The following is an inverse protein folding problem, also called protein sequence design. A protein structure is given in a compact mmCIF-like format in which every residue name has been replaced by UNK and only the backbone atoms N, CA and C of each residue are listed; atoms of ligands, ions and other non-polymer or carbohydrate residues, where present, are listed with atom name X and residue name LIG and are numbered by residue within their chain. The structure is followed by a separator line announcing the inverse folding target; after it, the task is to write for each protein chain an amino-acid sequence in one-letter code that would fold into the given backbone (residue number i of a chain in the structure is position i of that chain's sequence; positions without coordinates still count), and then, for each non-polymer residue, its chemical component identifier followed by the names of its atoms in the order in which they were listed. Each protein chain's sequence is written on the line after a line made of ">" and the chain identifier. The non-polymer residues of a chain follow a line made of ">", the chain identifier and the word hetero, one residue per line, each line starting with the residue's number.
data_IF_571661288862
#
_entry.id   IF_571661288862
#
_cell.length_a   1.000
_cell.length_b   1.000
_cell.length_c   1.000
_cell.angle_alpha   90.00
_cell.angle_beta   90.00
_cell.angle_gamma   90.00
#
_symmetry.space_group_name_H-M   'P 1'
#
loop_
_entity.id
_entity.type
_entity.pdbx_description
1 polymer ?
#
# COMPACT_ATOMS: atom_id res chain seq x y z
N UNK A 1 6.65 -15.87 3.23
CA UNK A 1 6.77 -16.26 4.76
C UNK A 1 8.49 -14.87 4.56
N UNK A 2 8.55 -13.54 4.31
CA UNK A 2 8.48 -13.16 6.13
C UNK A 2 8.26 -11.67 5.57
N UNK A 3 7.24 -10.47 5.91
CA UNK A 3 6.79 -9.37 6.06
C UNK A 3 5.94 -8.53 7.15
N UNK A 4 4.65 -9.55 7.64
CA UNK A 4 3.73 -8.90 8.51
C UNK A 4 3.20 -9.65 9.38
N UNK A 5 4.63 -10.50 10.34
CA UNK A 5 3.62 -10.85 11.84
C UNK A 5 4.56 -10.20 12.60
N UNK A 6 4.32 -9.59 13.19
CA UNK A 6 5.12 -8.84 14.53
C UNK A 6 5.28 -7.23 14.30
N UNK A 7 4.32 -6.66 14.57
CA UNK A 7 4.30 -6.20 15.90
C UNK A 7 3.01 -6.14 17.19
N UNK A 8 4.03 -6.88 17.87
CA UNK A 8 3.27 -7.22 19.20
C UNK A 8 4.95 -7.28 20.23
N UNK A 9 5.48 -6.13 20.97
CA UNK A 9 6.02 -6.64 22.01
C UNK A 9 7.59 -5.75 21.84
N UNK A 10 8.19 -5.36 22.86
CA UNK A 10 9.48 -4.73 23.11
C UNK A 10 10.23 -5.30 23.82
N UNK A 11 11.13 -6.34 23.53
CA UNK A 11 12.12 -6.84 24.73
C UNK A 11 13.79 -7.30 23.96
N UNK A 12 14.33 -6.34 23.52
CA UNK A 12 15.68 -6.98 22.54
C UNK A 12 16.79 -5.86 22.59
N UNK A 13 17.18 -4.85 24.14
CA UNK A 13 18.28 -4.16 24.40
C UNK A 13 18.42 -4.88 25.79
N UNK A 14 19.24 -6.12 25.43
CA UNK A 14 19.78 -6.68 27.46
C UNK A 14 20.82 -7.98 26.65
N UNK A 15 21.69 -7.59 25.84
CA UNK A 15 22.06 -8.43 24.59
C UNK A 15 23.40 -7.86 24.08
N UNK A 16 23.56 -6.97 24.02
CA UNK A 16 24.70 -6.00 23.21
C UNK A 16 26.10 -5.11 24.36
N UNK A 17 26.17 -5.44 25.52
CA UNK A 17 27.39 -5.47 26.61
C UNK A 17 27.79 -6.31 27.04
N UNK A 18 28.31 -7.67 26.14
CA UNK A 18 29.26 -8.40 26.65
C UNK A 18 30.12 -8.70 25.94
N UNK A 19 30.26 -8.19 24.47
CA UNK A 19 31.86 -8.41 23.77
C UNK A 19 31.92 -7.26 23.27
N UNK A 20 32.99 -6.07 23.31
CA UNK A 20 33.97 -5.39 22.95
C UNK A 20 35.23 -4.99 24.30
N UNK A 21 35.56 -6.22 24.14
CA UNK A 21 37.28 -5.51 24.62
C UNK A 21 38.02 -4.70 23.88
N UNK A 22 38.51 -3.84 24.12
CA UNK A 22 39.46 -3.05 22.88
C UNK A 22 41.43 -3.87 23.65
N UNK A 23 41.95 -4.28 22.62
CA UNK A 23 43.24 -4.57 22.89
C UNK A 23 44.11 -3.16 22.36
N UNK A 24 44.96 -2.70 23.50
CA UNK A 24 46.27 -2.17 23.80
C UNK A 24 46.88 -1.39 22.29
N UNK A 25 47.28 0.12 22.88
CA UNK A 25 48.39 0.31 23.70
C UNK A 25 48.50 2.21 23.71
N UNK A 26 48.55 2.43 24.66
CA UNK A 26 49.65 3.89 24.83
C UNK A 26 49.85 3.58 26.31
N UNK A 27 51.02 4.11 26.41
CA UNK A 27 51.71 4.23 27.74
C UNK A 27 51.11 5.59 28.70
N UNK A 28 51.05 4.98 29.86
CA UNK A 28 51.35 5.97 31.08
C UNK A 28 52.16 6.57 31.59
N UNK A 29 52.51 7.76 31.59
CA UNK A 29 53.80 8.21 32.85
C UNK A 29 53.44 8.14 34.14
N UNK A 30 54.77 7.81 34.98
CA UNK A 30 54.45 7.85 36.93
C UNK A 30 53.98 8.57 36.79
N UNK A 31 52.79 8.21 37.76
CA UNK A 31 52.49 9.11 39.06
C UNK A 31 53.06 9.94 39.59
N UNK A 32 53.42 11.60 39.78
CA UNK A 32 53.60 12.20 41.01
C UNK A 32 52.91 12.13 41.99
N UNK A 33 52.75 12.32 43.52
CA UNK A 33 51.92 12.66 44.35
C UNK A 33 51.67 14.25 44.20
N UNK A 34 50.62 14.30 44.32
CA UNK A 34 49.69 15.78 43.74
C UNK A 34 49.24 15.84 45.50
N UNK A 35 49.82 16.86 45.67
CA UNK A 35 48.81 17.73 47.03
C UNK A 35 47.72 18.22 47.11
N UNK A 36 46.74 17.58 48.20
CA UNK A 36 45.82 18.15 48.41
C UNK A 36 45.56 19.30 48.98
N UNK A 37 45.28 20.54 47.29
CA UNK A 37 44.32 22.00 48.06
C UNK A 37 43.48 21.54 46.67
N UNK A 38 42.46 21.29 46.11
CA UNK A 38 41.64 21.49 45.39
C UNK A 38 39.88 21.71 45.35
N UNK A 39 39.59 22.87 44.52
CA UNK A 39 38.97 23.95 43.98
C UNK A 39 37.80 23.48 43.92
N UNK A 40 37.02 23.62 44.43
CA UNK A 40 35.29 23.55 44.07
C UNK A 40 34.66 23.09 42.28
N UNK A 41 35.59 24.10 41.74
CA UNK A 41 35.75 24.32 40.07
C UNK A 41 36.10 22.95 39.29
N UNK A 42 36.78 22.17 40.28
CA UNK A 42 36.99 20.94 39.06
C UNK A 42 35.79 19.99 39.10
N UNK A 43 35.13 20.09 40.11
CA UNK A 43 33.95 19.46 40.22
C UNK A 43 32.44 19.26 39.66
N UNK A 44 32.61 20.72 38.92
CA UNK A 44 31.53 21.52 38.66
C UNK A 44 31.92 21.36 36.58
N UNK A 45 33.32 21.39 36.09
CA UNK A 45 33.66 21.39 34.96
C UNK A 45 33.65 19.77 34.89
N UNK A 46 34.21 18.44 35.59
CA UNK A 46 33.77 17.64 35.24
C UNK A 46 32.22 17.00 35.01
N UNK A 47 31.25 17.35 36.02
CA UNK A 47 29.57 17.13 36.10
C UNK A 47 29.58 17.99 34.46
N UNK A 48 29.57 18.92 33.96
CA UNK A 48 29.46 19.36 32.84
C UNK A 48 30.06 18.82 31.64
N UNK A 49 31.17 18.79 31.37
CA UNK A 49 31.93 17.50 30.38
C UNK A 49 31.14 16.09 29.87
N UNK A 50 30.14 15.70 31.64
CA UNK A 50 29.86 14.67 31.54
C UNK A 50 28.32 14.86 30.81
N UNK A 51 27.86 15.64 31.62
CA UNK A 51 26.79 16.06 31.15
C UNK A 51 26.85 16.66 29.51
N UNK A 52 27.31 17.20 29.21
CA UNK A 52 27.71 17.77 27.56
C UNK A 52 27.78 15.96 26.28
N UNK A 53 28.57 15.10 27.65
CA UNK A 53 28.98 13.99 26.93
C UNK A 53 27.71 13.41 26.71
N UNK A 54 26.27 12.57 27.64
CA UNK A 54 25.42 12.08 27.56
C UNK A 54 24.99 13.07 26.44
N UNK A 55 24.64 14.34 26.11
CA UNK A 55 23.81 15.57 25.27
C UNK A 55 24.04 14.63 24.04
N UNK A 56 25.58 14.95 23.22
CA UNK A 56 25.99 14.62 22.24
C UNK A 56 25.77 13.17 21.71
N UNK A 57 26.20 12.01 22.80
CA UNK A 57 25.82 10.91 22.56
C UNK A 57 24.26 10.65 22.29
N UNK A 58 23.33 11.66 22.84
CA UNK A 58 21.65 11.01 22.39
C UNK A 58 21.21 12.02 21.20
N UNK A 59 22.39 12.75 21.14
CA UNK A 59 21.92 14.00 19.64
C UNK A 59 22.99 12.79 18.50
N UNK A 60 23.37 12.07 18.35
CA UNK A 60 24.00 11.19 17.42
C UNK A 60 23.19 10.01 17.47
N UNK A 61 22.82 9.21 18.35
CA UNK A 61 21.45 8.36 18.31
C UNK A 61 20.55 8.58 17.75
N UNK A 62 19.62 10.23 18.16
CA UNK A 62 19.21 10.78 17.22
C UNK A 62 18.94 10.82 15.85
N UNK A 63 20.26 11.24 15.30
CA UNK A 63 20.43 11.45 13.68
C UNK A 63 20.27 10.13 13.62
N UNK A 64 21.39 8.75 13.97
CA UNK A 64 21.84 7.86 13.66
C UNK A 64 19.97 7.41 13.09
N UNK A 65 19.12 6.71 14.14
CA UNK A 65 17.62 6.51 14.48
C UNK A 65 17.03 7.23 13.25
N UNK A 66 17.06 8.36 13.37
CA UNK A 66 16.07 9.08 11.74
C UNK A 66 17.31 8.57 10.49
N UNK A 67 18.15 8.68 11.05
CA UNK A 67 18.46 7.96 9.41
C UNK A 67 18.10 6.76 9.29
N UNK A 68 18.38 5.66 9.88
CA UNK A 68 17.64 4.35 9.77
C UNK A 68 15.92 4.63 9.48
N UNK A 69 15.43 5.14 10.25
CA UNK A 69 13.98 5.21 9.97
C UNK A 69 13.59 5.99 8.59
N UNK A 70 14.52 7.00 7.98
CA UNK A 70 14.83 7.18 6.54
C UNK A 70 14.77 6.22 5.36
N UNK A 71 15.76 5.16 5.76
CA UNK A 71 16.24 3.93 4.31
C UNK A 71 14.96 3.39 4.70
N UNK A 72 14.71 3.21 5.68
CA UNK A 72 13.49 1.89 6.07
C UNK A 72 12.04 2.90 5.09
N UNK A 73 11.67 3.86 5.53
CA UNK A 73 10.32 4.72 4.88
C UNK A 73 10.52 4.70 3.08
N UNK A 74 12.44 4.81 3.06
CA UNK A 74 12.10 5.02 1.01
C UNK A 74 12.59 3.43 0.72
N UNK A 75 12.66 2.67 1.57
CA UNK A 75 12.77 1.29 0.62
C UNK A 75 11.00 0.83 0.62
N UNK A 76 10.47 1.03 1.66
CA UNK A 76 8.52 0.71 1.78
C UNK A 76 8.31 1.25 0.95
N UNK A 77 7.94 2.71 0.53
CA UNK A 77 7.95 3.36 -0.62
C UNK A 77 8.13 2.54 -1.66
N UNK A 78 9.31 2.64 -2.75
CA UNK A 78 10.31 2.23 -3.30
C UNK A 78 9.22 0.88 -3.32
N UNK A 79 9.28 -0.28 -2.60
CA UNK A 79 8.22 -1.33 -2.98
C UNK A 79 6.60 -1.26 -3.08
N UNK A 80 6.36 -0.17 -2.70
CA UNK A 80 4.70 0.49 -3.06
C UNK A 80 4.65 0.77 -4.02
N UNK A 81 5.56 1.56 -4.66
CA UNK A 81 5.51 2.40 -6.29
C UNK A 81 6.19 0.99 -7.03
N UNK A 82 6.82 0.21 -7.00
CA UNK A 82 7.59 -0.76 -7.80
C UNK A 82 5.88 -2.14 -7.96
N UNK A 83 5.41 -1.99 -6.38
CA UNK A 83 4.03 -2.98 -6.78
C UNK A 83 3.27 -2.29 -7.87
N UNK A 84 3.11 -1.17 -7.70
CA UNK A 84 2.17 -0.42 -8.53
C UNK A 84 2.74 -0.27 -10.22
N UNK A 85 3.51 -0.15 -10.21
CA UNK A 85 4.38 -0.01 -11.62
C UNK A 85 4.22 -1.74 -12.14
N UNK A 86 4.59 -3.10 -11.59
CA UNK A 86 4.14 -3.95 -12.18
C UNK A 86 2.56 -4.33 -12.67
N UNK A 87 1.66 -3.54 -11.95
CA UNK A 87 0.33 -3.39 -12.12
C UNK A 87 -0.17 -2.59 -13.21
N UNK A 88 0.26 -1.63 -12.84
CA UNK A 88 0.07 -0.73 -14.46
C UNK A 88 0.38 -1.55 -15.55
N UNK A 89 1.38 -1.81 -15.95
CA UNK A 89 2.40 -2.79 -16.85
C UNK A 89 1.70 -3.62 -16.81
N UNK A 90 0.68 -4.76 -16.63
CA UNK A 90 -0.34 -5.82 -16.55
C UNK A 90 -1.53 -5.43 -17.03
N UNK A 91 -2.10 -3.86 -16.59
CA UNK A 91 -3.29 -3.74 -17.04
C UNK A 91 -2.80 -3.04 -18.60
N UNK A 92 -1.55 -2.00 -18.59
CA UNK A 92 -1.67 -1.66 -19.78
C UNK A 92 -1.72 -2.10 -21.56
N UNK A 93 -1.60 -3.40 -20.89
CA UNK A 93 -1.95 -4.53 -21.88
C UNK A 93 -2.70 -4.92 -22.43
N UNK A 94 -4.01 -4.90 -21.51
CA UNK A 94 -5.57 -5.42 -21.48
C UNK A 94 -6.13 -4.12 -22.30
N UNK A 95 -5.37 -2.59 -21.87
CA UNK A 95 -6.37 -1.05 -22.57
C UNK A 95 -5.54 -0.42 -23.55
N UNK A 96 -6.48 -0.19 -24.70
CA UNK A 96 -6.03 0.66 -25.74
C UNK A 96 -5.16 1.93 -25.11
N UNK A 97 -4.21 2.47 -25.90
CA UNK A 97 -3.26 3.37 -25.85
C UNK A 97 -4.40 4.45 -25.85
N UNK A 98 -4.36 5.89 -25.00
CA UNK A 98 -5.05 7.19 -25.51
C UNK A 98 -6.27 6.66 -24.93
N UNK A 99 -6.56 5.35 -23.75
CA UNK A 99 -8.28 5.56 -23.86
C UNK A 99 -7.84 6.29 -22.19
N UNK A 100 -9.50 6.90 -22.23
CA UNK A 100 -9.82 7.55 -20.71
C UNK A 100 -9.91 6.42 -19.50
N UNK A 101 -9.17 6.81 -18.66
CA UNK A 101 -9.69 5.52 -17.65
C UNK A 101 -9.72 6.21 -16.19
N UNK A 102 -11.06 5.72 -15.46
CA UNK A 102 -11.17 6.26 -14.12
C UNK A 102 -10.44 4.89 -13.40
N UNK A 103 -9.57 5.56 -12.28
CA UNK A 103 -9.14 4.24 -11.20
C UNK A 103 -10.08 4.62 -9.80
N UNK A 104 -10.89 3.80 -9.50
CA UNK A 104 -11.69 3.78 -8.69
C UNK A 104 -11.35 2.85 -7.62
N UNK A 105 -11.58 3.83 -6.38
CA UNK A 105 -10.73 3.06 -5.14
C UNK A 105 -9.05 3.34 -5.55
N UNK A 106 -8.45 4.32 -6.06
CA UNK A 106 -6.91 4.55 -6.43
C UNK A 106 -6.14 4.41 -5.50
N UNK A 107 -6.91 4.77 -3.88
CA UNK A 107 -5.71 5.02 -2.89
C UNK A 107 -4.38 5.82 -2.65
N UNK A 108 -3.11 5.22 -3.22
CA UNK A 108 -1.89 6.22 -2.98
C UNK A 108 -1.68 6.52 -4.72
N UNK A 109 -2.71 5.86 -5.21
CA UNK A 109 -2.78 6.72 -6.81
C UNK A 109 -1.50 6.09 -7.76
N UNK A 110 -0.65 5.25 -6.97
CA UNK A 110 0.79 5.01 -8.12
C UNK A 110 0.56 4.50 -9.12
N UNK A 111 -0.59 3.64 -9.06
CA UNK A 111 -1.43 2.89 -10.51
C UNK A 111 -1.44 3.80 -11.28
N UNK A 112 -2.61 4.69 -11.24
CA UNK A 112 -3.32 5.39 -11.99
C UNK A 112 -2.10 6.44 -12.60
N UNK A 113 -0.70 6.99 -11.61
CA UNK A 113 0.04 7.47 -12.00
C UNK A 113 1.24 6.98 -13.25
N UNK A 114 1.07 5.55 -12.98
CA UNK A 114 2.47 4.57 -13.93
C UNK A 114 1.14 4.51 -14.68
N UNK A 115 0.44 4.16 -15.04
CA UNK A 115 -0.54 4.08 -16.44
C UNK A 115 -0.73 4.89 -16.89
N UNK A 116 -0.93 6.21 -16.84
CA UNK A 116 -1.66 7.38 -17.45
C UNK A 116 0.14 7.44 -18.18
N UNK A 117 1.23 7.87 -17.94
CA UNK A 117 2.37 7.56 -18.55
C UNK A 117 2.47 5.98 -19.69
N UNK A 118 2.10 5.13 -19.38
CA UNK A 118 2.07 3.80 -20.41
C UNK A 118 0.74 4.19 -21.18
N UNK A 119 -0.18 4.93 -20.89
CA UNK A 119 -1.41 4.81 -22.30
C UNK A 119 -1.40 6.36 -22.95
N UNK A 120 -0.15 7.30 -22.46
CA UNK A 120 -0.31 8.26 -22.97
C UNK A 120 -1.08 9.59 -22.88
N UNK A 121 -2.42 9.19 -21.95
CA UNK A 121 -3.38 10.25 -21.31
C UNK A 121 -3.91 10.08 -20.03
N UNK A 122 -4.35 11.11 -19.64
CA UNK A 122 -5.15 11.20 -17.98
C UNK A 122 -5.71 9.85 -17.30
N UNK A 123 -5.44 9.53 -16.33
CA UNK A 123 -5.90 8.46 -15.50
C UNK A 123 -6.87 9.60 -14.09
N UNK A 124 -7.94 9.56 -14.41
CA UNK A 124 -8.71 10.04 -12.65
C UNK A 124 -8.55 8.99 -11.88
N UNK A 125 -8.19 9.41 -10.95
CA UNK A 125 -8.55 8.74 -9.61
C UNK A 125 -9.77 9.08 -8.80
N UNK A 126 -10.89 8.21 -8.18
CA UNK A 126 -11.32 8.58 -7.02
C UNK A 126 -11.36 7.42 -5.94
N UNK A 127 -11.83 7.69 -4.35
CA UNK A 127 -11.92 7.21 -3.56
C UNK A 127 -12.58 7.63 -2.19
N UNK A 128 -12.94 7.33 -1.62
CA UNK A 128 -14.11 7.70 -0.27
C UNK A 128 -12.79 8.23 0.66
N UNK A 129 -11.52 8.23 1.33
CA UNK A 129 -10.41 9.04 1.35
C UNK A 129 -9.46 9.55 0.77
N UNK A 130 -9.00 10.70 0.85
CA UNK A 130 -8.21 11.27 0.09
C UNK A 130 -6.51 10.95 0.80
N UNK A 131 -6.05 9.88 0.67
CA UNK A 131 -4.68 9.36 0.91
C UNK A 131 -3.91 9.69 -0.26
N UNK A 132 -3.88 9.96 -0.82
CA UNK A 132 -3.06 10.25 -3.09
C UNK A 132 -1.87 10.45 -2.41
N UNK A 133 -0.95 9.40 -2.58
CA UNK A 133 0.42 10.50 -2.83
C UNK A 133 1.30 10.80 -3.96
N UNK A 134 0.58 10.08 -5.01
CA UNK A 134 0.99 10.29 -6.48
C UNK A 134 0.90 11.41 -6.89
N UNK A 135 1.35 12.38 -7.92
CA UNK A 135 0.54 13.43 -8.42
C UNK A 135 -0.32 13.08 -9.80
N UNK A 136 -1.94 12.95 -9.33
CA UNK A 136 -3.03 12.25 -10.42
C UNK A 136 -4.35 12.94 -9.88
N UNK A 137 -4.77 13.21 -11.31
CA UNK A 137 -5.97 13.86 -11.45
C UNK A 137 -7.15 13.25 -10.31
N UNK A 138 -7.49 13.66 -9.17
CA UNK A 138 -7.97 13.04 -7.94
C UNK A 138 -9.57 13.34 -7.67
N UNK A 139 -10.88 13.24 -7.39
CA UNK A 139 -11.93 13.19 -6.43
C UNK A 139 -11.96 12.40 -5.46
N UNK A 140 -12.80 13.23 -4.56
CA UNK A 140 -13.27 12.32 -3.53
C UNK A 140 -14.39 12.31 -3.58
N UNK A 141 -15.07 11.20 -3.50
CA UNK A 141 -16.51 10.48 -3.41
C UNK A 141 -17.11 9.97 -2.60
N UNK A 142 -18.67 9.90 -2.18
CA UNK A 142 -19.08 9.39 -1.01
C UNK A 142 -19.42 7.60 -0.69
N UNK A 143 -19.12 6.62 -1.66
CA UNK A 143 -19.31 6.08 -1.89
C UNK A 143 -20.39 5.12 -2.16
N UNK A 144 -21.07 5.97 -3.12
CA UNK A 144 -22.39 5.65 -3.72
C UNK A 144 -22.49 6.29 -5.24
N UNK A 145 -21.82 7.52 -5.24
CA UNK A 145 -22.19 7.96 -6.51
C UNK A 145 -20.99 8.75 -7.10
N UNK A 146 -20.25 8.38 -8.63
CA UNK A 146 -18.96 8.49 -8.88
C UNK A 146 -19.29 10.12 -9.64
N UNK A 147 -17.88 10.90 -8.91
CA UNK A 147 -18.30 12.54 -9.32
C UNK A 147 -17.86 12.59 -10.97
N UNK A 148 -18.59 12.02 -12.04
CA UNK A 148 -18.11 12.26 -13.22
C UNK A 148 -19.45 11.20 -14.24
N UNK A 149 -19.29 12.16 -15.34
CA UNK A 149 -20.38 12.02 -16.08
C UNK A 149 -20.55 10.56 -17.06
N UNK A 150 -21.96 10.54 -17.27
CA UNK A 150 -22.44 9.48 -17.88
C UNK A 150 -21.38 9.27 -19.37
N UNK A 151 -21.04 7.57 -19.44
CA UNK A 151 -20.76 7.37 -20.81
C UNK A 151 -19.41 8.31 -21.42
N UNK A 152 -18.64 8.20 -20.46
CA UNK A 152 -17.18 9.26 -19.97
C UNK A 152 -15.98 8.22 -20.07
N UNK A 153 -15.96 7.45 -19.71
CA UNK A 153 -14.51 6.50 -19.60
C UNK A 153 -14.68 5.73 -20.70
N UNK A 154 -13.00 4.56 -21.27
CA UNK A 154 -12.92 3.86 -22.09
C UNK A 154 -12.80 2.50 -21.19
N UNK A 155 -12.31 2.42 -20.17
CA UNK A 155 -12.08 1.70 -19.27
C UNK A 155 -12.40 2.25 -17.62
N UNK A 156 -12.51 1.43 -16.92
CA UNK A 156 -13.25 1.72 -15.34
C UNK A 156 -12.10 0.40 -14.37
N UNK A 157 -11.20 1.31 -13.81
CA UNK A 157 -10.30 -0.01 -13.21
C UNK A 157 -11.20 -0.52 -11.47
N UNK A 158 -11.03 -1.17 -10.80
CA UNK A 158 -11.39 -1.55 -9.57
C UNK A 158 -10.25 -2.52 -8.94
N UNK A 159 -8.96 -1.98 -8.45
CA UNK A 159 -8.46 -3.01 -8.15
C UNK A 159 -8.44 -2.98 -6.33
N UNK A 160 -8.90 -4.30 -6.27
CA UNK A 160 -8.92 -4.64 -4.73
C UNK A 160 -10.05 -3.73 -3.50
N UNK A 161 -10.99 -3.50 -4.65
CA UNK A 161 -11.76 -2.22 -3.84
C UNK A 161 -13.16 -2.71 -3.73
N UNK A 162 -13.99 -3.52 -4.23
CA UNK A 162 -15.65 -4.09 -4.25
C UNK A 162 -15.51 -5.33 -2.62
N UNK A 163 -14.34 -5.74 -2.46
CA UNK A 163 -14.59 -6.60 -1.12
C UNK A 163 -14.84 -5.28 0.17
N UNK A 164 -14.38 -4.26 0.03
CA UNK A 164 -14.50 -3.14 0.87
C UNK A 164 -15.67 -2.19 0.73
N UNK A 165 -16.38 -2.36 -0.21
CA UNK A 165 -18.02 -2.00 -1.11
C UNK A 165 -18.83 -2.44 -0.13
N UNK A 166 -19.73 -1.89 0.53
CA UNK A 166 -20.82 -2.48 1.60
C UNK A 166 -22.25 -2.79 0.71
N UNK A 167 -22.06 -2.00 -0.83
CA UNK A 167 -23.37 -2.43 -1.53
C UNK A 167 -22.41 -2.29 -2.34
N UNK A 168 -22.01 -3.72 -3.02
CA UNK A 168 -20.92 -3.97 -4.52
C UNK A 168 -22.13 -3.46 -5.57
N UNK A 169 -22.97 -3.47 -5.85
CA UNK A 169 -24.34 -3.49 -7.30
C UNK A 169 -24.09 -2.10 -7.18
N UNK A 170 -23.78 -1.23 -6.52
CA UNK A 170 -24.00 0.23 -6.39
C UNK A 170 -22.63 0.89 -7.75
N UNK A 171 -21.76 0.21 -6.67
CA UNK A 171 -20.34 0.53 -7.50
C UNK A 171 -20.34 -0.40 -8.34
N UNK A 172 -20.74 -1.51 -8.99
CA UNK A 172 -20.58 -1.91 -9.93
C UNK A 172 -21.89 -0.69 -11.23
N UNK A 173 -23.11 -0.88 -11.06
CA UNK A 173 -23.96 0.19 -11.54
C UNK A 173 -23.36 1.49 -12.02
N UNK A 174 -22.54 2.30 -11.02
CA UNK A 174 -22.02 3.26 -11.50
C UNK A 174 -21.14 3.19 -12.58
N UNK A 175 -20.57 1.77 -12.22
CA UNK A 175 -19.42 1.73 -13.28
C UNK A 175 -19.85 1.38 -14.73
N UNK A 176 -20.95 0.67 -14.78
CA UNK A 176 -22.33 0.90 -15.91
C UNK A 176 -22.18 2.06 -16.18
N UNK A 177 -22.37 2.99 -15.37
CA UNK A 177 -22.67 4.40 -15.66
C UNK A 177 -22.00 4.89 -16.46
N UNK A 178 -20.92 5.12 -16.21
CA UNK A 178 -19.48 5.51 -16.51
C UNK A 178 -18.95 5.24 -17.52
N UNK A 179 -19.06 3.94 -18.38
CA UNK A 179 -18.30 3.27 -18.93
C UNK A 179 -19.12 4.13 -20.07
N UNK A 180 -18.19 3.98 -21.59
CA UNK A 180 -18.73 4.37 -22.87
C UNK A 180 -19.34 2.86 -23.46
N UNK A 181 -19.99 2.97 -24.23
CA UNK A 181 -20.29 1.69 -24.98
C UNK A 181 -19.46 0.76 -25.57
N UNK A 182 -19.19 -0.13 -25.29
CA UNK A 182 -17.88 -1.06 -25.98
C UNK A 182 -16.62 -0.72 -24.78
N UNK A 183 -16.55 -0.02 -23.87
CA UNK A 183 -15.66 0.15 -22.62
C UNK A 183 -15.69 -0.81 -22.19
N UNK A 184 -14.24 -1.13 -21.38
CA UNK A 184 -13.72 -2.12 -20.42
C UNK A 184 -14.07 -1.86 -18.71
N UNK A 185 -14.25 -2.62 -17.93
CA UNK A 185 -14.06 -2.89 -16.33
C UNK A 185 -13.03 -3.74 -16.33
N UNK A 186 -11.97 -3.46 -15.66
CA UNK A 186 -10.85 -4.28 -14.87
C UNK A 186 -10.92 -4.19 -13.59
N UNK A 187 -11.58 -5.49 -13.02
CA UNK A 187 -11.23 -5.80 -11.44
C UNK A 187 -10.59 -6.96 -11.04
N UNK A 188 -9.52 -6.25 -10.16
CA UNK A 188 -8.67 -7.72 -9.40
C UNK A 188 -9.20 -7.76 -7.51
N UNK A 189 -9.07 -8.95 -7.74
CA UNK A 189 -10.13 -9.52 -6.13
C UNK A 189 -9.50 -10.71 -5.38
N UNK A 190 -9.56 -10.48 -4.11
CA UNK A 190 -8.29 -11.64 -3.26
C UNK A 190 -9.78 -12.47 -3.67
N UNK A 191 -9.29 -13.68 -3.64
CA UNK A 191 -9.94 -14.79 -3.87
C UNK A 191 -9.26 -16.03 -2.57
N UNK A 192 -9.63 -15.96 -1.53
CA UNK A 192 -8.69 -16.90 -0.24
C UNK A 192 -9.17 -18.18 -0.57
N UNK A 193 -8.46 -19.25 -0.90
CA UNK A 193 -8.98 -20.56 -0.87
C UNK A 193 -8.84 -21.67 0.35
N UNK A 194 -7.34 -21.53 0.54
CA UNK A 194 -6.06 -22.05 1.70
C UNK A 194 -7.00 -21.34 3.22
N UNK A 195 -6.92 -21.61 4.28
CA UNK A 195 -6.88 -21.63 5.74
C UNK A 195 -5.94 -19.85 5.65
N UNK A 196 -4.79 -20.50 5.65
CA UNK A 196 -3.79 -19.07 5.55
C UNK A 196 -4.33 -17.91 4.82
N UNK A 197 -4.93 -18.28 3.24
CA UNK A 197 -5.79 -16.58 2.90
C UNK A 197 -6.47 -16.31 3.43
N UNK A 198 -7.33 -16.56 4.24
CA UNK A 198 -8.57 -17.12 5.11
C UNK A 198 -8.00 -16.16 6.40
N UNK A 199 -6.86 -16.55 6.71
CA UNK A 199 -6.37 -15.72 8.41
C UNK A 199 -6.10 -14.31 7.55
N UNK A 200 -5.30 -14.37 6.52
CA UNK A 200 -4.48 -12.84 5.91
C UNK A 200 -5.81 -12.03 5.75
N UNK A 201 -7.16 -12.61 5.26
CA UNK A 201 -8.13 -11.95 4.78
C UNK A 201 -8.65 -11.47 6.31
N UNK A 202 -9.09 -12.07 7.37
CA UNK A 202 -9.70 -11.61 8.39
C UNK A 202 -8.51 -10.59 9.20
N UNK A 203 -7.32 -10.86 9.29
CA UNK A 203 -6.51 -9.54 9.48
C UNK A 203 -7.27 -8.16 8.57
N UNK A 204 -7.04 -8.65 7.74
CA UNK A 204 -7.16 -7.26 6.56
C UNK A 204 -8.67 -6.96 7.12
N UNK A 205 -9.97 -7.33 7.33
CA UNK A 205 -11.04 -6.90 7.05
C UNK A 205 -11.07 -6.26 8.86
N UNK A 206 -10.38 -7.04 10.59
CA UNK A 206 -9.88 -6.59 11.48
C UNK A 206 -9.56 -4.75 11.26
N UNK A 207 -8.49 -4.85 10.35
CA UNK A 207 -7.55 -3.57 9.87
C UNK A 207 -8.36 -2.69 9.17
N UNK A 208 -9.46 -2.71 8.51
CA UNK A 208 -10.04 -2.06 7.54
C UNK A 208 -11.75 -1.59 8.01
N UNK A 209 -12.23 -2.58 8.79
CA UNK A 209 -13.69 -2.56 9.76
C UNK A 209 -14.38 -1.09 9.82
N UNK A 210 -13.21 -0.44 10.73
CA UNK A 210 -13.82 0.95 11.28
C UNK A 210 -13.64 2.05 10.05
N UNK A 211 -13.14 1.69 9.02
CA UNK A 211 -12.83 2.79 8.11
C UNK A 211 -13.91 2.60 6.76
N UNK A 212 -13.88 1.60 6.43
CA UNK A 212 -14.54 0.95 5.57
C UNK A 212 -16.08 -0.09 5.19
N UNK A 213 -16.08 -0.51 6.99
CA UNK A 213 -17.34 -1.65 7.53
C UNK A 213 -16.74 -2.62 6.99
N UNK A 214 -17.29 -3.98 7.17
CA UNK A 214 -16.89 -5.45 7.28
C UNK A 214 -16.44 -6.04 5.62
N UNK A 215 -15.24 -6.62 5.19
CA UNK A 215 -14.85 -6.79 4.09
C UNK A 215 -15.61 -8.02 3.99
N UNK A 216 -16.33 -7.97 2.85
CA UNK A 216 -16.66 -9.56 1.99
C UNK A 216 -15.55 -9.53 0.99
N UNK A 217 -15.16 -10.85 1.14
CA UNK A 217 -13.71 -11.62 0.09
C UNK A 217 -15.44 -12.89 -0.33
N UNK A 218 -15.05 -12.99 -1.76
CA UNK A 218 -16.25 -14.10 -2.77
C UNK A 218 -15.56 -14.44 -3.12
N UNK A 219 -16.03 -15.77 -3.60
CA UNK A 219 -15.43 -16.89 -4.47
C UNK A 219 -15.92 -16.27 -6.27
N UNK A 220 -14.67 -16.93 -6.82
CA UNK A 220 -15.19 -16.88 -8.18
C UNK A 220 -16.45 -16.92 -8.66
N UNK A 221 -16.95 -17.63 -8.50
CA UNK A 221 -18.58 -17.90 -8.56
C UNK A 221 -19.52 -16.78 -8.31
N UNK A 222 -19.37 -16.47 -6.88
CA UNK A 222 -20.59 -15.20 -6.65
C UNK A 222 -19.43 -14.31 -7.34
N UNK A 223 -18.62 -13.67 -7.72
CA UNK A 223 -18.01 -12.96 -8.53
C UNK A 223 -18.67 -12.68 -9.93
N UNK A 224 -18.61 -14.22 -10.43
CA UNK A 224 -19.02 -14.46 -11.78
C UNK A 224 -20.91 -13.83 -11.68
N UNK A 225 -21.44 -14.09 -11.05
CA UNK A 225 -23.40 -14.56 -10.97
C UNK A 225 -23.32 -12.48 -10.95
N UNK A 226 -22.47 -12.25 -9.77
CA UNK A 226 -22.44 -10.57 -9.56
C UNK A 226 -22.21 -9.51 -10.58
N UNK A 227 -21.17 -10.06 -11.58
CA UNK A 227 -21.16 -9.25 -12.67
C UNK A 227 -22.27 -9.30 -13.55
N UNK A 228 -22.87 -11.09 -14.08
CA UNK A 228 -23.63 -11.04 -14.79
C UNK A 228 -24.94 -10.12 -13.87
N UNK A 229 -25.54 -10.22 -13.30
CA UNK A 229 -26.57 -9.77 -12.64
C UNK A 229 -26.38 -7.79 -12.32
N UNK A 230 -25.32 -7.54 -12.83
CA UNK A 230 -25.10 -6.30 -13.16
C UNK A 230 -24.98 -5.72 -14.05
N UNK A 231 -25.03 -6.27 -15.40
CA UNK A 231 -25.31 -6.15 -17.00
C UNK A 231 -23.59 -6.16 -17.21
N UNK A 232 -22.67 -6.92 -16.91
CA UNK A 232 -21.65 -7.25 -17.27
C UNK A 232 -21.22 -9.01 -18.07
N UNK A 233 -20.71 -9.09 -18.81
CA UNK A 233 -20.11 -10.44 -19.51
C UNK A 233 -18.50 -10.21 -19.04
N UNK A 234 -18.13 -11.52 -18.50
CA UNK A 234 -16.74 -11.52 -18.48
C UNK A 234 -15.89 -11.77 -20.01
N UNK A 235 -14.81 -10.95 -20.54
CA UNK A 235 -14.48 -10.98 -21.58
C UNK A 235 -12.68 -11.84 -21.48
N UNK A 236 -12.83 -11.74 -20.32
CA UNK A 236 -11.62 -12.73 -20.22
C UNK A 236 -11.11 -12.51 -18.22
N UNK A 237 -10.83 -13.65 -17.79
CA UNK A 237 -10.77 -13.81 -16.59
C UNK A 237 -9.21 -14.85 -16.46
N UNK A 238 -8.39 -14.32 -15.48
CA UNK A 238 -7.24 -14.74 -15.22
C UNK A 238 -6.83 -14.61 -14.06
N UNK A 239 -6.76 -16.20 -13.37
CA UNK A 239 -5.65 -16.20 -12.29
C UNK A 239 -4.29 -16.04 -11.90
N UNK A 240 -3.94 -15.32 -11.40
CA UNK A 240 -2.88 -14.69 -10.92
C UNK A 240 -1.85 -15.33 -10.23
N UNK A 241 -0.65 -15.54 -10.63
CA UNK A 241 -0.04 -16.79 -9.94
C UNK A 241 0.63 -16.42 -8.48
N UNK A 242 0.43 -17.01 -7.52
CA UNK A 242 1.08 -16.72 -6.56
C UNK A 242 2.69 -16.72 -6.31
N UNK A 243 3.23 -17.43 -7.36
CA UNK A 243 5.10 -17.14 -7.47
C UNK A 243 5.44 -16.39 -7.69
N UNK A 244 5.21 -15.66 -8.88
CA UNK A 244 5.40 -14.41 -9.42
C UNK A 244 5.07 -13.11 -8.50
N UNK A 245 4.44 -12.95 -7.38
CA UNK A 245 5.21 -12.55 -6.31
C UNK A 245 4.78 -12.93 -4.49
N UNK A 246 5.59 -13.36 -4.69
CA UNK A 246 6.38 -14.14 -3.05
C UNK A 246 5.59 -13.42 -1.57
N UNK A 247 5.37 -11.97 -2.16
CA UNK A 247 4.98 -10.75 -1.08
C UNK A 247 3.03 -11.00 -0.80
N UNK A 248 2.51 -11.67 -1.76
CA UNK A 248 1.14 -11.60 -1.88
C UNK A 248 0.43 -13.03 -1.51
N UNK A 249 0.21 -12.74 0.02
CA UNK A 249 0.10 -14.46 0.85
C UNK A 249 -1.52 -15.08 0.41
N UNK A 250 -2.30 -14.20 -0.50
CA UNK A 250 -3.45 -14.41 -1.08
C UNK A 250 -3.84 -14.62 -2.30
N UNK A 251 -4.37 -15.35 -3.03
CA UNK A 251 -4.71 -15.82 -4.32
C UNK A 251 -5.59 -14.60 -5.02
N UNK A 252 -5.20 -14.51 -6.38
CA UNK A 252 -5.91 -13.33 -6.81
C UNK A 252 -6.30 -13.52 -7.90
N UNK A 253 -7.47 -13.10 -8.55
CA UNK A 253 -7.97 -13.25 -9.88
C UNK A 253 -7.96 -11.70 -10.24
N UNK A 254 -7.69 -11.60 -11.53
CA UNK A 254 -8.13 -10.47 -12.35
C UNK A 254 -9.38 -10.94 -13.18
N UNK A 255 -10.61 -9.73 -13.93
CA UNK A 255 -11.22 -10.22 -14.43
C UNK A 255 -11.55 -8.85 -15.43
N UNK A 256 -11.56 -8.99 -16.81
CA UNK A 256 -11.94 -7.60 -17.96
C UNK A 256 -13.44 -8.02 -18.17
N UNK A 257 -14.33 -7.35 -18.17
CA UNK A 257 -15.48 -7.24 -18.41
C UNK A 257 -15.97 -6.25 -19.57
N UNK A 258 -17.20 -6.84 -19.80
CA UNK A 258 -17.78 -5.42 -20.93
C UNK A 258 -19.37 -5.66 -20.67
N UNK A 259 -19.91 -4.45 -21.13
CA UNK A 259 -21.54 -4.23 -20.64
C UNK A 259 -22.26 -5.33 -22.06
N UNK A 260 -23.07 -6.28 -21.47
CA UNK A 260 -23.90 -7.15 -21.99
C UNK A 260 -24.72 -5.75 -23.51
N UNK A 261 -24.45 -6.71 -24.28
CA UNK A 261 -25.38 -6.29 -25.30
C UNK A 261 -27.20 -6.28 -25.31
N UNK A 262 -27.51 -4.84 -25.33
CA UNK A 262 -28.78 -4.77 -25.05
C UNK A 262 -29.10 -5.78 -26.45
N UNK A 263 -29.83 -6.73 -25.79
CA UNK A 263 -30.68 -7.35 -27.34
C UNK A 263 -31.81 -5.85 -27.96
N UNK A 264 -31.81 -5.75 -28.97
CA UNK A 264 -32.80 -4.56 -29.71
C UNK A 264 -34.51 -5.71 -29.44
N UNK A 265 -35.29 -4.52 -28.64
CA UNK A 265 -36.21 -5.13 -28.03
C UNK A 265 -37.30 -5.80 -29.48
N UNK A 266 -37.53 -7.11 -29.62
CA UNK A 266 -38.10 -7.64 -30.23
C UNK A 266 -39.34 -7.03 -30.84
N UNK A 267 -39.53 -6.53 -31.97
CA UNK A 267 -40.85 -5.44 -32.39
C UNK A 267 -42.27 -6.65 -32.81
#
# INVERSE_FOLDING_TARGET
>A
MWLLIIDAMPQIISRIESESRPKQFFSAPPLRPLRLSGDLSSAEEFTAETLNSQRWRRELLDVLVDGIKRRVARERRRRKVGRAYDMALEIARTIPRGSEVLDVGCGNGFIAHHLSAMLGTGVVGIDVTNHTEAPIDYCCYDGRRFPVADSSYDSVLLCYVLHHAQVVQVILEETRRVLRPGGLALIYEDIPQTWWDKGVCWIHDRQWRDRTGPCRFRSELEWRHLFQACGFEIVNEKRLSRWRKLTHPVGRTSYVLRLLKTQPAAD
#
